data_IF_063664232981
#
_entry.id   IF_063664232981
#
_cell.length_a   1.000
_cell.length_b   1.000
_cell.length_c   1.000
_cell.angle_alpha   90.00
_cell.angle_beta   90.00
_cell.angle_gamma   90.00
#
_symmetry.space_group_name_H-M   'P 1'
#
loop_
_entity.id
_entity.type
_entity.pdbx_description
1 polymer ?
#
# COMPACT_ATOMS: atom_id res chain seq x y z
N UNK A 1 -16.12 -7.82 26.29
CA UNK A 1 -16.84 -8.09 24.85
C UNK A 1 -16.75 -7.63 24.09
N UNK A 2 -15.62 -8.44 23.21
CA UNK A 2 -14.76 -8.09 22.13
C UNK A 2 -15.51 -8.00 20.59
N UNK A 3 -16.17 -6.70 19.85
CA UNK A 3 -17.00 -6.72 18.54
C UNK A 3 -15.80 -6.54 17.74
N UNK A 4 -15.30 -7.78 17.12
CA UNK A 4 -14.40 -7.94 15.83
C UNK A 4 -15.19 -7.15 14.74
N UNK A 5 -14.40 -5.91 14.53
CA UNK A 5 -15.45 -5.07 13.37
C UNK A 5 -14.56 -6.08 12.09
N UNK A 6 -15.78 -6.22 11.36
CA UNK A 6 -14.92 -6.86 10.05
C UNK A 6 -14.84 -5.90 8.79
N UNK A 7 -13.75 -6.77 8.00
CA UNK A 7 -13.99 -5.94 6.97
C UNK A 7 -15.26 -5.61 6.00
N UNK A 8 -15.71 -5.88 6.06
CA UNK A 8 -17.24 -5.61 5.55
C UNK A 8 -17.85 -4.29 6.23
N UNK A 9 -17.57 -3.85 7.02
CA UNK A 9 -18.39 -2.81 8.13
C UNK A 9 -17.21 -1.02 7.49
N UNK A 10 -16.36 -1.28 7.20
CA UNK A 10 -15.50 -0.33 6.40
C UNK A 10 -16.10 -0.13 5.04
N UNK A 11 -16.43 -1.50 4.46
CA UNK A 11 -16.94 -0.77 2.91
C UNK A 11 -18.38 -0.22 2.99
N UNK A 12 -19.38 -0.20 3.93
CA UNK A 12 -20.49 0.41 3.74
C UNK A 12 -20.33 1.95 4.09
N UNK A 13 -19.18 2.38 4.94
CA UNK A 13 -19.23 3.64 5.26
C UNK A 13 -18.60 4.29 3.99
N UNK A 14 -17.36 3.49 3.39
CA UNK A 14 -17.16 3.86 2.24
C UNK A 14 -18.29 4.22 0.79
N UNK A 15 -18.93 3.11 1.37
CA UNK A 15 -20.47 3.10 0.04
C UNK A 15 -21.84 4.72 0.54
N UNK A 16 -21.53 5.00 1.68
CA UNK A 16 -22.23 6.00 2.33
C UNK A 16 -21.30 7.48 2.06
N UNK A 17 -19.81 7.69 1.74
CA UNK A 17 -18.90 8.73 1.57
C UNK A 17 -19.06 8.89 0.01
N UNK A 18 -18.83 8.09 -0.63
CA UNK A 18 -19.09 8.31 -2.22
C UNK A 18 -20.21 8.66 -2.77
N UNK A 19 -21.51 8.28 -1.97
CA UNK A 19 -22.18 8.72 -2.71
C UNK A 19 -23.03 9.82 -2.04
N UNK A 20 -22.18 10.38 -1.70
CA UNK A 20 -22.91 12.04 -0.62
C UNK A 20 -21.74 12.80 -1.30
N UNK A 21 -20.73 12.76 -1.46
CA UNK A 21 -19.37 13.04 -2.23
C UNK A 21 -20.12 12.98 -3.81
N UNK A 22 -19.90 14.69 -4.50
CA UNK A 22 -20.22 14.98 -5.77
C UNK A 22 -18.06 15.43 -5.56
N UNK A 23 -17.70 14.15 -5.86
CA UNK A 23 -16.17 14.09 -5.99
C UNK A 23 -16.22 15.36 -7.36
N UNK A 24 -15.66 16.45 -7.48
CA UNK A 24 -15.92 16.98 -8.38
C UNK A 24 -17.02 18.36 -9.23
N UNK A 25 -17.51 18.95 -8.27
CA UNK A 25 -17.72 19.88 -8.67
C UNK A 25 -16.66 21.14 -7.74
N UNK A 26 -15.96 21.97 -8.09
CA UNK A 26 -15.13 22.96 -8.00
C UNK A 26 -15.85 23.77 -6.76
N UNK A 27 -16.95 24.23 -6.66
CA UNK A 27 -17.58 25.12 -6.18
C UNK A 27 -18.58 24.74 -5.06
N UNK A 28 -18.27 23.70 -4.62
CA UNK A 28 -19.19 22.98 -3.96
C UNK A 28 -18.29 23.45 -2.35
N UNK A 29 -18.17 24.46 -1.14
CA UNK A 29 -17.67 24.39 -0.01
C UNK A 29 -17.50 22.94 0.62
N UNK A 30 -15.97 22.23 0.76
CA UNK A 30 -15.20 21.59 2.18
C UNK A 30 -15.93 21.07 2.51
N UNK A 31 -16.74 19.92 2.76
CA UNK A 31 -16.42 18.77 3.75
C UNK A 31 -14.98 18.26 3.39
N UNK A 32 -14.33 18.45 4.66
CA UNK A 32 -12.64 18.61 4.82
C UNK A 32 -12.78 16.41 4.33
N UNK A 33 -11.71 16.20 3.59
CA UNK A 33 -11.94 14.80 2.55
C UNK A 33 -11.53 14.21 3.95
N UNK A 34 -11.06 14.59 5.23
CA UNK A 34 -10.92 14.24 6.73
C UNK A 34 -11.97 13.03 7.03
N UNK A 35 -12.94 13.97 6.52
CA UNK A 35 -14.54 13.74 7.63
C UNK A 35 -14.92 12.31 6.74
N UNK A 36 -14.20 11.11 5.77
CA UNK A 36 -14.96 10.00 5.07
C UNK A 36 -13.18 9.16 5.17
N UNK A 37 -12.25 9.25 5.97
CA UNK A 37 -11.31 8.49 6.39
C UNK A 37 -11.75 8.11 7.70
N UNK A 38 -11.95 6.87 8.52
CA UNK A 38 -11.76 6.62 9.96
C UNK A 38 -10.27 6.37 10.08
N UNK A 39 -10.02 6.36 11.36
CA UNK A 39 -8.84 6.27 11.79
C UNK A 39 -7.73 5.17 11.71
N UNK A 40 -8.27 4.16 11.01
CA UNK A 40 -7.77 3.01 10.36
C UNK A 40 -6.91 3.78 9.34
N UNK A 41 -7.70 3.73 8.04
CA UNK A 41 -7.56 4.48 7.23
C UNK A 41 -6.71 5.39 7.16
N UNK A 42 -6.53 6.79 7.96
CA UNK A 42 -5.61 7.53 8.47
C UNK A 42 -4.37 7.05 8.84
N UNK A 43 -4.29 6.06 9.72
CA UNK A 43 -2.86 5.67 10.15
C UNK A 43 -2.50 4.53 8.95
N UNK A 44 -3.46 3.86 8.32
CA UNK A 44 -2.40 3.21 7.34
C UNK A 44 -1.86 3.95 6.16
N UNK A 45 -2.66 5.11 6.04
CA UNK A 45 -2.41 6.14 4.98
C UNK A 45 -0.71 6.45 5.54
N UNK A 46 -0.77 7.15 6.51
CA UNK A 46 0.57 7.50 7.19
C UNK A 46 1.54 6.95 7.35
N UNK A 47 1.20 5.78 8.24
CA UNK A 47 2.05 4.21 8.13
C UNK A 47 2.72 4.04 6.91
N UNK A 48 2.10 4.24 5.45
CA UNK A 48 2.41 3.52 4.12
C UNK A 48 3.63 5.18 3.72
N UNK A 49 3.43 6.25 4.17
CA UNK A 49 4.07 7.40 4.05
C UNK A 49 5.19 7.33 4.94
N UNK A 50 5.07 6.75 6.14
CA UNK A 50 6.62 6.36 6.58
C UNK A 50 7.61 5.11 6.25
N UNK A 51 7.04 4.70 5.28
CA UNK A 51 7.34 3.55 4.66
C UNK A 51 8.14 3.95 3.60
N UNK A 52 8.25 5.49 2.83
CA UNK A 52 8.53 6.08 2.59
C UNK A 52 7.32 5.44 0.52
N UNK A 53 6.40 5.24 0.48
CA UNK A 53 5.69 4.99 -0.57
C UNK A 53 5.09 5.99 -1.11
N UNK A 54 5.81 6.55 -2.52
CA UNK A 54 4.67 7.46 -2.85
C UNK A 54 3.24 8.02 -2.98
N UNK A 55 2.91 8.77 -3.36
CA UNK A 55 1.27 8.99 -3.24
C UNK A 55 0.36 8.06 -4.06
N UNK A 56 1.18 8.03 -5.53
CA UNK A 56 0.94 6.95 -6.31
C UNK A 56 0.43 5.46 -6.03
N UNK A 57 1.43 5.06 -5.15
CA UNK A 57 1.51 3.88 -4.52
C UNK A 57 0.37 3.35 -3.26
N UNK A 58 0.26 4.60 -2.60
CA UNK A 58 -0.93 4.98 -1.86
C UNK A 58 -2.06 4.47 -2.13
N UNK A 59 -2.20 5.29 -3.18
CA UNK A 59 -3.77 5.58 -3.55
C UNK A 59 -3.94 4.04 -4.78
N UNK A 60 -2.80 3.80 -5.03
CA UNK A 60 -3.05 2.14 -5.75
C UNK A 60 -3.81 0.97 -4.73
N UNK A 61 -2.83 1.14 -3.57
CA UNK A 61 -3.11 -0.21 -2.40
C UNK A 61 -4.49 0.29 -1.77
N UNK A 62 -5.04 1.97 -1.62
CA UNK A 62 -6.56 2.25 -1.20
C UNK A 62 -7.30 1.68 -1.94
N UNK A 63 -7.10 1.80 -3.20
CA UNK A 63 -8.05 1.50 -4.25
C UNK A 63 -8.55 0.01 -4.11
N UNK A 64 -7.71 -1.05 -4.48
CA UNK A 64 -7.77 -2.15 -3.91
C UNK A 64 -8.53 -3.21 -3.06
N UNK A 65 -8.74 -2.09 -2.18
CA UNK A 65 -9.22 -2.87 -0.95
C UNK A 65 -10.40 -2.13 0.30
N UNK A 66 -10.55 -0.81 -0.59
CA UNK A 66 -11.74 0.16 0.10
C UNK A 66 -12.87 0.19 -0.88
N UNK A 67 -12.56 0.01 -2.35
CA UNK A 67 -13.50 0.40 -3.42
C UNK A 67 -14.22 -1.17 -4.18
N UNK A 68 -15.47 -0.87 -3.79
CA UNK A 68 -16.06 -2.43 -4.98
C UNK A 68 -16.30 -2.23 -5.97
N UNK A 69 -15.61 -3.25 -6.67
CA UNK A 69 -15.89 -3.43 -8.24
C UNK A 69 -17.01 -2.70 -9.40
N UNK A 70 -17.91 -2.43 -8.02
CA UNK A 70 -19.64 -1.93 -8.99
C UNK A 70 -19.76 -0.55 -8.77
N UNK A 71 -18.38 0.47 -8.92
CA UNK A 71 -18.18 1.58 -9.25
C UNK A 71 -18.16 1.73 -10.31
N UNK A 72 -19.13 2.63 -11.44
CA UNK A 72 -18.88 3.37 -12.55
C UNK A 72 -17.66 5.06 -12.63
N UNK A 73 -16.81 4.67 -12.08
CA UNK A 73 -16.19 6.20 -11.98
C UNK A 73 -14.90 5.30 -12.77
N UNK A 74 -14.31 5.55 -14.06
CA UNK A 74 -12.75 5.17 -14.92
C UNK A 74 -11.84 4.92 -13.52
N UNK A 75 -11.32 4.01 -13.55
CA UNK A 75 -10.37 3.52 -12.53
C UNK A 75 -9.16 4.94 -12.77
N UNK A 76 -8.64 5.04 -13.43
CA UNK A 76 -7.66 6.73 -13.75
C UNK A 76 -8.73 7.67 -13.12
N UNK A 77 -9.91 8.14 -13.04
CA UNK A 77 -9.98 9.31 -12.65
C UNK A 77 -9.89 9.11 -11.02
N UNK A 78 -10.27 7.72 -10.73
CA UNK A 78 -10.43 7.15 -9.30
C UNK A 78 -8.92 7.35 -8.98
N UNK A 79 -7.92 6.86 -9.51
CA UNK A 79 -6.98 6.89 -8.70
C UNK A 79 -5.94 8.13 -8.54
N UNK A 80 -6.19 9.02 -9.49
CA UNK A 80 -6.19 10.55 -9.88
C UNK A 80 -6.72 11.26 -8.41
N UNK A 81 -7.70 10.89 -7.80
CA UNK A 81 -8.66 11.49 -7.07
C UNK A 81 -7.97 11.43 -5.63
N UNK A 82 -7.77 9.93 -5.52
CA UNK A 82 -7.10 9.18 -4.58
C UNK A 82 -5.30 9.80 -4.10
N UNK A 83 -4.98 10.19 -5.12
CA UNK A 83 -3.35 10.40 -5.44
C UNK A 83 -3.18 12.27 -4.87
N UNK A 84 -4.09 13.01 -5.20
CA UNK A 84 -4.76 14.27 -4.36
C UNK A 84 -4.90 14.16 -3.25
N UNK A 85 -5.84 12.94 -2.68
CA UNK A 85 -6.42 12.78 -1.18
C UNK A 85 -5.19 12.89 -0.57
N UNK A 86 -4.75 11.88 -1.11
CA UNK A 86 -3.29 11.29 0.02
C UNK A 86 -2.20 12.31 0.17
N UNK A 87 -2.12 13.24 -1.22
CA UNK A 87 -0.89 14.62 -0.99
C UNK A 87 -1.43 15.66 0.21
N UNK A 88 -2.73 15.84 -0.06
CA UNK A 88 -2.99 16.48 0.92
C UNK A 88 -3.44 16.30 2.22
N UNK A 89 -3.56 15.15 2.33
CA UNK A 89 -3.36 14.83 4.11
C UNK A 89 -2.55 14.40 4.91
N UNK A 90 -1.66 13.86 4.48
CA UNK A 90 -0.23 13.11 4.86
C UNK A 90 0.37 14.04 5.76
N UNK A 91 0.39 15.45 5.30
CA UNK A 91 1.36 16.38 5.74
C UNK A 91 0.82 16.82 7.50
N UNK A 92 -0.77 17.03 7.38
CA UNK A 92 -1.43 17.12 8.76
C UNK A 92 -1.46 16.04 9.47
N UNK A 93 -1.58 14.88 9.00
CA UNK A 93 -1.19 13.37 9.50
C UNK A 93 -0.05 13.11 10.20
N UNK A 94 0.90 14.05 9.95
CA UNK A 94 2.12 13.26 10.05
C UNK A 94 2.47 14.60 11.60
N UNK A 95 1.60 15.75 12.17
CA UNK A 95 2.08 15.99 13.11
C UNK A 95 0.91 15.24 14.22
N UNK A 96 -0.08 14.17 14.01
CA UNK A 96 -0.78 13.94 14.91
C UNK A 96 -2.62 14.44 14.95
N UNK A 97 -3.16 13.66 15.66
CA UNK A 97 -4.48 14.47 15.70
C UNK A 97 -4.33 15.86 16.48
N UNK A 98 -3.71 15.97 17.05
CA UNK A 98 -3.60 17.55 18.08
C UNK A 98 -2.68 18.40 17.75
N UNK A 99 -1.77 17.76 16.48
CA UNK A 99 -0.73 18.59 16.02
C UNK A 99 0.41 18.65 16.99
N UNK A 100 0.32 17.94 18.62
CA UNK A 100 1.36 17.93 19.68
C UNK A 100 1.69 16.69 19.59
N UNK A 101 1.56 15.45 18.66
CA UNK A 101 1.93 14.37 18.68
C UNK A 101 3.66 14.29 18.85
N UNK A 102 4.08 14.06 20.15
CA UNK A 102 5.58 13.92 19.71
C UNK A 102 6.28 12.21 18.58
N UNK A 103 6.87 12.56 18.02
CA UNK A 103 7.35 11.66 16.97
C UNK A 103 7.48 10.06 17.17
N UNK A 104 7.78 9.90 18.32
CA UNK A 104 7.96 8.56 18.90
C UNK A 104 6.92 7.88 19.18
N UNK A 105 6.12 8.48 20.30
CA UNK A 105 4.74 8.03 20.56
C UNK A 105 3.86 7.86 19.02
N UNK A 106 3.89 8.69 18.06
CA UNK A 106 3.28 8.47 16.57
C UNK A 106 3.72 7.15 16.47
N UNK A 107 5.15 7.36 16.00
CA UNK A 107 5.69 5.94 15.50
C UNK A 107 4.81 4.39 16.16
N UNK A 108 5.17 4.65 17.60
CA UNK A 108 5.12 3.53 18.23
C UNK A 108 3.31 2.76 17.95
N UNK A 109 2.10 4.00 18.31
CA UNK A 109 1.25 3.75 18.11
C UNK A 109 0.61 2.63 16.62
N UNK A 110 1.59 3.57 15.75
CA UNK A 110 1.54 2.99 14.26
C UNK A 110 1.86 1.20 13.90
N UNK A 111 3.24 1.43 14.85
CA UNK A 111 3.78 0.07 14.63
C UNK A 111 2.88 -0.96 15.71
N UNK A 112 2.06 -0.80 16.83
CA UNK A 112 1.61 -1.39 17.34
C UNK A 112 0.45 -1.54 16.79
N UNK A 113 -0.53 -0.93 15.58
CA UNK A 113 -1.62 -0.78 15.04
C UNK A 113 -1.19 -1.61 13.66
N UNK A 114 -0.26 -1.67 12.93
CA UNK A 114 0.28 -2.82 12.90
C UNK A 114 0.44 -4.06 13.03
N UNK A 115 0.51 -4.54 14.31
CA UNK A 115 0.67 -5.80 14.83
C UNK A 115 -0.66 -5.92 15.50
N UNK A 116 -1.59 -5.20 15.70
CA UNK A 116 -2.91 -5.74 16.16
C UNK A 116 -3.59 -5.73 14.60
N UNK A 117 -3.69 -5.40 13.53
CA UNK A 117 -4.76 -5.38 12.38
C UNK A 117 -3.77 -6.08 11.23
N UNK A 118 -2.58 -6.50 11.55
CA UNK A 118 -1.47 -7.20 10.76
C UNK A 118 -1.36 -6.46 9.13
N UNK A 119 -0.65 -5.48 9.22
CA UNK A 119 -0.65 -4.45 7.50
C UNK A 119 0.40 -5.44 6.99
N UNK A 120 1.88 -5.63 7.84
CA UNK A 120 3.29 -5.69 7.42
C UNK A 120 2.83 -7.17 7.07
N UNK A 121 3.31 -8.22 6.21
CA UNK A 121 3.72 -7.54 5.22
C UNK A 121 3.16 -6.87 3.78
N UNK A 122 1.71 -7.45 3.91
CA UNK A 122 0.72 -7.15 2.51
C UNK A 122 0.88 -5.83 2.17
N UNK A 123 0.78 -5.01 2.63
CA UNK A 123 0.03 -3.26 2.30
C UNK A 123 1.58 -2.95 1.90
N UNK A 124 2.82 -3.21 2.55
CA UNK A 124 4.14 -3.06 1.68
C UNK A 124 4.14 -3.65 0.42
N UNK A 125 4.08 -5.00 0.40
CA UNK A 125 3.92 -5.98 -0.60
C UNK A 125 3.41 -5.31 -1.90
N UNK A 126 1.92 -4.91 -1.40
CA UNK A 126 1.39 -4.46 -2.83
C UNK A 126 1.64 -2.99 -2.95
N UNK A 127 1.93 -1.99 -2.21
CA UNK A 127 2.61 -0.60 -2.84
C UNK A 127 3.76 -1.22 -3.59
N UNK A 128 5.33 -1.98 -3.19
CA UNK A 128 6.22 -2.17 -3.71
C UNK A 128 6.03 -2.88 -5.27
N UNK A 129 4.78 -3.51 -5.12
CA UNK A 129 4.77 -4.42 -6.66
C UNK A 129 4.57 -3.33 -7.49
N UNK A 130 3.41 -2.18 -6.74
CA UNK A 130 2.63 -1.18 -8.32
C UNK A 130 3.99 -0.28 -8.38
N UNK A 131 5.04 0.47 -7.08
CA UNK A 131 6.38 1.06 -7.55
C UNK A 131 6.81 0.14 -8.35
N UNK A 132 7.16 -1.26 -8.54
CA UNK A 132 8.14 -2.16 -9.48
C UNK A 132 7.13 -2.16 -10.80
N UNK A 133 6.14 -2.09 -11.01
CA UNK A 133 5.42 -2.46 -12.25
C UNK A 133 5.14 -0.91 -12.74
N UNK A 134 5.61 0.02 -12.47
CA UNK A 134 5.26 1.67 -12.73
C UNK A 134 7.16 2.26 -13.44
N UNK A 135 7.74 1.68 -12.94
CA UNK A 135 9.54 2.15 -13.25
C UNK A 135 9.56 2.19 -14.37
N UNK A 136 9.37 1.42 -15.38
CA UNK A 136 9.19 1.70 -17.14
C UNK A 136 8.44 2.28 -17.71
N UNK A 137 6.77 2.45 -17.09
CA UNK A 137 5.72 2.48 -17.80
C UNK A 137 4.29 3.41 -17.08
N UNK A 138 4.20 4.38 -17.46
CA UNK A 138 2.82 5.01 -16.37
C UNK A 138 1.64 4.52 -17.49
N UNK A 139 1.92 4.01 -18.24
CA UNK A 139 0.68 3.29 -19.17
C UNK A 139 -0.09 2.41 -18.26
N UNK A 140 -1.52 2.56 -18.02
CA UNK A 140 -2.53 1.50 -16.96
C UNK A 140 -2.68 -0.06 -17.44
N UNK A 141 -2.35 -0.23 -18.88
CA UNK A 141 -2.54 -1.38 -19.32
C UNK A 141 -1.73 -1.95 -19.38
N UNK A 142 -0.46 -1.51 -19.62
CA UNK A 142 0.87 -2.27 -19.34
C UNK A 142 1.54 -2.78 -18.14
N UNK A 143 1.03 -1.48 -17.04
CA UNK A 143 1.15 -1.49 -15.19
C UNK A 143 0.38 -2.65 -14.94
N UNK A 144 -1.49 -2.84 -14.96
CA UNK A 144 -1.84 -4.25 -14.95
C UNK A 144 -1.52 -5.58 -15.73
N UNK A 145 -0.92 -5.27 -16.73
CA UNK A 145 -0.29 -6.95 -17.60
C UNK A 145 1.11 -7.48 -16.69
N UNK A 146 1.71 -6.03 -16.32
CA UNK A 146 2.85 -6.62 -15.41
C UNK A 146 2.59 -7.29 -14.26
N UNK A 147 1.45 -6.40 -13.39
CA UNK A 147 0.86 -6.98 -12.12
C UNK A 147 0.05 -7.93 -12.16
N UNK A 148 -0.24 -8.55 -13.08
CA UNK A 148 -1.01 -9.75 -13.59
C UNK A 148 0.06 -10.72 -13.87
N UNK A 149 0.95 -10.76 -14.46
CA UNK A 149 2.20 -11.36 -15.08
C UNK A 149 2.76 -12.26 -13.62
N UNK A 150 3.07 -10.89 -12.32
CA UNK A 150 3.35 -11.36 -11.40
C UNK A 150 2.33 -12.03 -10.48
N UNK A 151 1.35 -11.98 -10.23
CA UNK A 151 0.12 -12.87 -10.02
C UNK A 151 0.00 -14.49 -10.47
N UNK A 152 0.26 -14.68 -11.42
CA UNK A 152 0.65 -15.92 -12.34
C UNK A 152 2.21 -16.35 -11.99
N UNK A 153 3.41 -15.71 -11.79
CA UNK A 153 4.42 -16.28 -11.62
C UNK A 153 4.37 -16.66 -9.88
N UNK A 154 3.83 -16.19 -9.29
CA UNK A 154 3.57 -16.48 -7.42
C UNK A 154 3.07 -17.79 -7.45
N UNK A 155 1.64 -17.26 -8.40
CA UNK A 155 0.49 -18.64 -8.53
C UNK A 155 1.98 -19.76 -8.77
N UNK A 156 2.81 -19.78 -9.75
CA UNK A 156 3.48 -20.88 -10.05
C UNK A 156 4.22 -21.40 -9.20
N UNK A 157 5.05 -20.53 -9.00
CA UNK A 157 5.81 -21.10 -7.52
C UNK A 157 4.79 -22.04 -6.64
N UNK A 158 3.90 -21.25 -6.14
CA UNK A 158 3.03 -22.01 -4.83
C UNK A 158 2.83 -23.14 -5.21
N UNK A 159 2.39 -23.72 -6.60
CA UNK A 159 2.15 -24.62 -7.26
C UNK A 159 3.18 -25.97 -7.14
N UNK A 160 4.11 -25.14 -7.81
CA UNK A 160 5.28 -26.01 -7.39
C UNK A 160 5.65 -26.31 -6.26
N UNK A 161 6.30 -25.42 -5.37
CA UNK A 161 6.24 -26.07 -3.97
C UNK A 161 5.20 -26.75 -3.52
N UNK A 162 3.89 -26.71 -3.63
CA UNK A 162 2.49 -27.77 -2.93
C UNK A 162 2.92 -29.45 -4.21
N UNK A 163 3.41 -29.10 -5.39
CA UNK A 163 3.80 -30.16 -5.79
C UNK A 163 5.22 -31.42 -5.24
N UNK A 164 6.21 -30.65 -5.11
CA UNK A 164 7.29 -30.87 -4.63
C UNK A 164 7.74 -30.77 -3.60
N UNK A 165 7.14 -30.94 -2.79
CA UNK A 165 6.76 -30.99 -1.07
C UNK A 165 7.74 -29.78 -0.65
N UNK A 166 7.32 -28.41 -0.80
CA UNK A 166 7.95 -27.33 -0.44
C UNK A 166 9.51 -27.20 -0.99
N UNK A 167 9.68 -27.78 -1.94
CA UNK A 167 11.02 -27.27 -2.51
C UNK A 167 10.96 -26.21 -3.96
N UNK A 168 12.27 -25.49 -3.91
CA UNK A 168 12.59 -24.49 -4.83
C UNK A 168 12.68 -25.17 -6.38
N UNK A 169 12.10 -24.25 -7.61
CA UNK A 169 12.69 -24.63 -8.59
C UNK A 169 14.00 -24.64 -9.20
N UNK A 170 14.44 -25.23 -9.61
CA UNK A 170 16.00 -25.14 -9.43
C UNK A 170 16.42 -25.21 -10.73
N UNK A 171 17.12 -24.36 -11.66
CA UNK A 171 17.87 -23.78 -12.67
C UNK A 171 18.68 -24.83 -13.53
N UNK A 172 18.46 -25.44 -14.84
CA UNK A 172 19.59 -26.47 -15.29
C UNK A 172 18.58 -27.68 -16.04
N UNK A 173 17.55 -27.75 -16.13
CA UNK A 173 16.84 -28.50 -16.52
C UNK A 173 16.31 -28.59 -18.09
N UNK A 174 16.89 -29.17 -19.38
CA UNK A 174 17.20 -29.12 -20.21
C UNK A 174 15.94 -28.86 -21.19
N UNK A 175 14.81 -29.15 -20.32
CA UNK A 175 13.28 -28.89 -21.26
C UNK A 175 12.63 -28.48 -20.12
N UNK A 176 12.56 -26.61 -19.94
CA UNK A 176 11.68 -26.14 -19.21
C UNK A 176 10.34 -26.13 -19.79
N UNK A 177 9.31 -26.23 -19.06
CA UNK A 177 8.12 -25.87 -19.18
C UNK A 177 7.27 -24.86 -18.92
N UNK A 178 7.10 -24.73 -19.30
CA UNK A 178 6.21 -22.90 -19.69
C UNK A 178 5.97 -22.64 -17.77
N UNK A 179 5.31 -23.44 -17.20
CA UNK A 179 4.70 -23.24 -15.78
C UNK A 179 5.90 -23.90 -14.92
N UNK A 180 7.55 -23.96 -15.12
CA UNK A 180 8.39 -24.48 -14.21
C UNK A 180 9.15 -23.20 -14.55
N UNK A 181 8.98 -22.36 -16.29
CA UNK A 181 9.50 -21.09 -16.11
C UNK A 181 9.15 -19.97 -15.64
N UNK A 182 7.78 -20.29 -15.23
CA UNK A 182 7.03 -18.72 -14.14
C UNK A 182 7.21 -19.08 -13.16
N UNK A 183 7.59 -20.74 -12.48
CA UNK A 183 8.09 -20.43 -11.21
C UNK A 183 9.57 -20.20 -10.86
N UNK A 184 10.24 -20.20 -11.69
CA UNK A 184 11.58 -19.86 -11.85
C UNK A 184 11.02 -18.19 -11.97
N UNK A 185 10.51 -17.41 -12.41
CA UNK A 185 10.42 -16.37 -12.12
C UNK A 185 9.96 -15.64 -11.33
N UNK A 186 8.72 -16.27 -10.30
CA UNK A 186 8.18 -16.41 -9.14
C UNK A 186 9.27 -16.56 -8.14
N UNK A 187 10.23 -17.05 -8.02
CA UNK A 187 11.25 -16.98 -6.97
C UNK A 187 12.16 -16.05 -7.17
N UNK A 188 12.76 -15.91 -8.42
CA UNK A 188 13.29 -14.66 -8.22
C UNK A 188 12.86 -13.25 -7.62
N UNK A 189 11.53 -13.39 -7.70
CA UNK A 189 10.63 -12.09 -7.44
C UNK A 189 10.43 -12.23 -5.93
N UNK A 190 10.47 -13.25 -5.21
CA UNK A 190 10.09 -13.71 -3.84
C UNK A 190 11.42 -13.24 -3.42
N UNK A 191 12.75 -13.34 -3.95
CA UNK A 191 13.92 -12.66 -3.39
C UNK A 191 13.73 -11.22 -3.24
N UNK A 192 13.56 -10.82 -4.93
CA UNK A 192 13.48 -9.54 -5.17
C UNK A 192 12.71 -8.50 -3.99
N UNK A 193 11.20 -9.09 -3.68
CA UNK A 193 10.54 -8.45 -2.52
C UNK A 193 11.05 -8.53 -1.07
N UNK A 194 11.59 -9.28 -1.28
CA UNK A 194 11.82 -9.67 0.36
C UNK A 194 13.35 -8.65 0.52
N UNK A 195 13.93 -7.97 -0.43
CA UNK A 195 15.15 -7.58 -0.27
C UNK A 195 14.36 -5.95 -0.30
N UNK A 196 13.29 -5.42 -0.84
CA UNK A 196 12.65 -4.35 -1.25
C UNK A 196 11.86 -4.17 0.42
N UNK A 197 11.48 -5.00 0.82
CA UNK A 197 10.77 -5.17 1.98
C UNK A 197 11.76 -4.79 3.15
N UNK A 198 13.07 -5.18 3.20
CA UNK A 198 13.56 -5.20 4.45
C UNK A 198 14.14 -3.29 3.72
N UNK A 199 14.59 -2.96 2.35
CA UNK A 199 14.60 -1.43 2.37
C UNK A 199 13.48 -0.55 2.87
N UNK A 200 12.25 -1.09 2.48
CA UNK A 200 11.48 -0.64 3.42
C UNK A 200 11.03 -1.16 4.72
N UNK A 201 12.01 -0.93 5.58
CA UNK A 201 12.28 -1.16 7.05
C UNK A 201 11.36 -2.24 7.68
N UNK A 202 11.21 -3.13 6.98
CA UNK A 202 10.21 -4.61 7.02
C UNK A 202 10.92 -5.34 7.38
N UNK A 203 11.74 -6.03 8.60
CA UNK A 203 12.29 -7.22 9.27
C UNK A 203 11.51 -8.13 10.14
N UNK A 204 11.24 -9.37 9.79
CA UNK A 204 10.59 -10.52 10.29
C UNK A 204 10.84 -10.80 11.78
N UNK A 205 9.71 -9.94 12.86
CA UNK A 205 10.27 -10.35 14.20
C UNK A 205 10.77 -8.80 14.90
N UNK A 206 10.91 -8.01 14.22
CA UNK A 206 11.68 -7.24 14.59
C UNK A 206 11.49 -5.65 14.35
N UNK A 207 11.05 -5.08 14.91
CA UNK A 207 10.33 -3.13 14.71
C UNK A 207 11.49 -2.34 14.69
N UNK A 208 12.81 -2.58 15.09
CA UNK A 208 14.15 -1.33 15.18
C UNK A 208 14.49 -0.82 13.96
N UNK A 209 14.61 -1.52 12.91
CA UNK A 209 15.01 -0.80 11.57
C UNK A 209 13.87 0.23 10.98
N UNK A 210 12.17 -0.45 11.20
CA UNK A 210 10.98 0.16 10.71
C UNK A 210 10.94 1.29 11.67
N UNK A 211 10.99 1.26 12.67
CA UNK A 211 10.51 2.85 13.71
C UNK A 211 11.91 3.34 13.18
N UNK A 212 13.05 3.54 12.80
CA UNK A 212 13.88 4.32 12.49
C UNK A 212 13.72 4.77 11.28
N UNK A 213 13.26 3.80 10.62
CA UNK A 213 13.14 4.59 8.64
C UNK A 213 11.98 5.20 9.11
N UNK A 214 10.70 4.83 10.33
CA UNK A 214 9.61 5.52 10.13
C UNK A 214 9.65 7.19 10.67
N UNK A 215 10.94 7.23 11.37
CA UNK A 215 10.94 8.70 11.80
C UNK A 215 11.92 9.08 11.35
N UNK A 216 12.69 8.53 10.68
CA UNK A 216 13.18 9.54 9.14
C UNK A 216 12.56 10.02 8.28
N UNK A 217 11.56 9.48 7.71
CA UNK A 217 10.16 9.97 6.81
C UNK A 217 10.05 10.71 7.69
N UNK A 218 9.30 10.56 8.77
CA UNK A 218 8.22 11.61 9.55
C UNK A 218 8.97 12.79 9.45
N UNK A 219 9.99 12.99 9.70
CA UNK A 219 11.21 14.38 9.88
C UNK A 219 11.23 14.67 8.42
N UNK A 220 11.30 14.26 7.22
CA UNK A 220 11.17 14.76 5.80
C UNK A 220 9.91 15.28 5.89
N UNK A 221 8.92 14.39 5.64
CA UNK A 221 7.70 14.99 5.16
C UNK A 221 6.93 16.39 6.47
N UNK A 222 7.30 16.42 7.82
CA UNK A 222 7.17 17.58 8.79
C UNK A 222 7.46 18.84 7.95
N UNK A 223 9.09 18.68 7.76
CA UNK A 223 9.97 19.69 7.20
C UNK A 223 9.23 20.10 5.63
N UNK A 224 8.98 19.59 4.95
CA UNK A 224 8.01 19.70 3.43
C UNK A 224 6.99 19.95 3.89
N UNK A 225 5.90 20.08 4.96
CA UNK A 225 4.62 20.29 4.77
C UNK A 225 3.69 19.36 4.11
N UNK A 226 4.33 17.95 3.93
CA UNK A 226 3.52 16.89 2.92
C UNK A 226 4.67 16.00 2.22
N UNK A 227 4.74 15.58 1.37
CA UNK A 227 5.37 14.27 1.04
C UNK A 227 6.95 15.11 0.19
N UNK A 228 8.04 14.45 0.19
CA UNK A 228 9.26 14.88 0.20
C UNK A 228 9.56 14.85 -1.54
N UNK A 229 9.79 16.24 -2.06
CA UNK A 229 9.78 16.14 -3.49
C UNK A 229 8.88 16.67 -4.48
N UNK A 230 8.17 16.92 -3.61
CA UNK A 230 6.34 17.16 -4.30
C UNK A 230 6.52 18.80 -4.07
N UNK A 231 6.04 19.83 -4.68
CA UNK A 231 5.42 21.34 -4.90
C UNK A 231 4.70 21.50 -3.60
N UNK A 232 4.73 21.99 -2.32
CA UNK A 232 4.09 22.09 -0.79
C UNK A 232 2.80 23.17 -2.03
#
# INVERSE_FOLDING_TARGET
MSGTIRPADTAAVWRKAFRAADFVNPNTPTRSVYDFLDDNDRDLLLWLALHGMQPREIAWVLKQDYIPASYDIPDQTHLANLRVLVEEVVGELAWGDDGEEQPGALVDRLVARDDTLNWSPYYLRKALDYAAATTSTTNDAEVRAKLRDRAKEKLALNKWRVTHGGQDPRPGSTRESKQYLAALQGLEREEEVAQDLEKAGHVAGSHVAEKALMLEWLSKIRQAGGFPGLPA
#
